data_IF_659409935613
#
_entry.id   IF_659409935613
#
_cell.length_a   1.000
_cell.length_b   1.000
_cell.length_c   1.000
_cell.angle_alpha   90.00
_cell.angle_beta   90.00
_cell.angle_gamma   90.00
#
_symmetry.space_group_name_H-M   'P 1'
#
loop_
_entity.id
_entity.type
_entity.pdbx_description
1 polymer ?
#
# COMPACT_ATOMS: atom_id res chain seq x y z
N UNK A 1 -8.49 -20.67 -0.81
CA UNK A 1 -8.53 -19.80 -0.34
C UNK A 1 -8.76 -20.13 1.37
N UNK A 2 -7.59 -19.74 1.88
CA UNK A 2 -7.30 -19.81 3.72
C UNK A 2 -8.73 -18.73 3.95
N UNK A 3 -8.99 -19.73 5.09
CA UNK A 3 -10.80 -19.19 5.92
C UNK A 3 -10.23 -17.59 6.69
N UNK A 4 -8.81 -17.60 7.13
CA UNK A 4 -8.03 -16.35 7.36
C UNK A 4 -8.26 -14.94 6.59
N UNK A 5 -7.83 -15.32 5.03
CA UNK A 5 -7.76 -14.56 4.36
C UNK A 5 -9.02 -13.68 4.14
N UNK A 6 -9.96 -14.26 4.06
CA UNK A 6 -11.27 -13.70 4.08
C UNK A 6 -11.80 -12.95 5.29
N UNK A 7 -11.60 -13.12 6.48
CA UNK A 7 -11.96 -12.69 7.53
C UNK A 7 -11.24 -11.56 7.96
N UNK A 8 -9.88 -11.58 7.50
CA UNK A 8 -8.50 -10.46 6.96
C UNK A 8 -9.58 -8.80 6.24
N UNK A 9 -9.63 -9.61 5.06
CA UNK A 9 -10.18 -9.10 3.97
C UNK A 9 -11.03 -7.75 4.22
N UNK A 10 -12.60 -8.57 4.72
CA UNK A 10 -13.58 -8.09 5.04
C UNK A 10 -13.52 -7.11 6.70
N UNK A 11 -12.61 -7.85 7.61
CA UNK A 11 -12.42 -6.78 8.83
C UNK A 11 -11.48 -5.12 8.09
N UNK A 12 -10.51 -5.47 7.07
CA UNK A 12 -10.19 -3.81 6.65
C UNK A 12 -11.18 -3.14 5.95
N UNK A 13 -12.02 -4.07 5.07
CA UNK A 13 -13.38 -3.28 4.65
C UNK A 13 -14.13 -2.64 5.29
N UNK A 14 -14.77 -3.62 6.78
CA UNK A 14 -15.93 -2.96 7.72
C UNK A 14 -14.85 -1.39 7.96
N UNK A 15 -13.66 -1.49 8.58
CA UNK A 15 -12.69 -1.06 8.89
C UNK A 15 -12.55 0.54 8.13
N UNK A 16 -12.01 0.35 6.74
CA UNK A 16 -12.64 1.20 5.62
C UNK A 16 -13.98 2.17 5.77
N UNK A 17 -15.12 1.58 5.71
CA UNK A 17 -16.20 1.80 6.21
C UNK A 17 -16.50 2.98 7.03
N UNK A 18 -16.07 2.35 8.48
CA UNK A 18 -15.61 3.04 9.50
C UNK A 18 -14.94 4.85 9.18
N UNK A 19 -13.90 4.39 8.76
CA UNK A 19 -12.69 5.90 8.56
C UNK A 19 -13.62 6.73 7.52
N UNK A 20 -14.22 6.17 6.86
CA UNK A 20 -15.02 6.98 5.80
C UNK A 20 -16.16 7.76 5.86
N UNK A 21 -16.51 6.72 7.15
CA UNK A 21 -17.67 7.75 7.35
C UNK A 21 -17.17 8.63 8.72
N UNK A 22 -16.05 8.07 9.72
CA UNK A 22 -15.87 9.33 10.33
C UNK A 22 -14.84 10.98 9.66
N UNK A 23 -14.25 10.63 7.98
CA UNK A 23 -14.44 11.74 7.27
C UNK A 23 -15.28 12.40 6.54
N UNK A 24 -15.81 11.35 6.37
CA UNK A 24 -17.21 11.90 5.70
C UNK A 24 -18.03 13.29 6.51
N UNK A 25 -18.10 13.02 8.10
CA UNK A 25 -18.81 13.32 8.99
C UNK A 25 -17.47 14.70 9.30
N UNK A 26 -16.14 14.31 9.27
CA UNK A 26 -15.57 15.67 9.69
C UNK A 26 -15.42 16.88 8.10
N UNK A 27 -15.51 16.06 7.44
CA UNK A 27 -16.24 17.02 5.89
C UNK A 27 -17.59 18.26 6.15
N UNK A 28 -18.75 16.98 6.70
CA UNK A 28 -19.59 18.15 6.57
C UNK A 28 -19.62 18.50 7.56
N UNK A 29 -18.80 18.74 8.86
CA UNK A 29 -18.66 19.20 9.72
C UNK A 29 -17.94 20.76 9.85
N UNK A 30 -16.98 20.93 8.45
CA UNK A 30 -16.31 21.98 8.38
C UNK A 30 -15.33 22.13 9.38
N UNK A 31 -14.53 20.64 10.06
CA UNK A 31 -13.42 20.79 10.41
C UNK A 31 -12.05 21.58 10.08
N UNK A 32 -12.03 20.69 8.60
CA UNK A 32 -11.00 21.19 7.78
C UNK A 32 -11.43 21.75 6.61
N UNK A 33 -10.76 22.41 5.82
CA UNK A 33 -10.94 23.08 4.79
C UNK A 33 -11.59 22.18 3.66
N UNK A 34 -12.21 22.60 2.60
CA UNK A 34 -13.17 21.69 1.54
C UNK A 34 -12.01 20.92 0.99
N UNK A 35 -10.78 21.43 0.49
CA UNK A 35 -10.30 20.72 -0.35
C UNK A 35 -9.63 20.00 0.23
N UNK A 36 -8.98 20.17 1.74
CA UNK A 36 -8.66 18.84 2.69
C UNK A 36 -9.88 17.68 3.21
N UNK A 37 -10.88 18.01 3.30
CA UNK A 37 -11.93 17.27 3.67
C UNK A 37 -12.34 16.31 2.15
N UNK A 38 -12.14 16.85 1.04
CA UNK A 38 -12.13 16.32 -0.15
C UNK A 38 -11.15 15.15 -0.20
N UNK A 39 -10.29 15.54 -0.22
CA UNK A 39 -8.55 14.77 0.09
C UNK A 39 -8.89 13.69 0.95
N UNK A 40 -8.82 13.82 2.12
CA UNK A 40 -9.05 12.48 3.12
C UNK A 40 -10.08 11.29 2.45
N UNK A 41 -11.40 11.92 1.87
CA UNK A 41 -12.57 11.38 1.29
C UNK A 41 -11.53 10.28 0.33
N UNK A 42 -11.66 10.87 -0.43
CA UNK A 42 -11.12 10.32 -1.71
C UNK A 42 -9.58 9.25 -1.23
N UNK A 43 -8.97 9.47 -0.56
CA UNK A 43 -7.96 9.02 -0.07
C UNK A 43 -8.54 7.64 0.37
N UNK A 44 -9.18 7.68 1.56
CA UNK A 44 -9.67 6.54 2.01
C UNK A 44 -10.62 5.61 1.30
N UNK A 45 -11.48 6.60 0.52
CA UNK A 45 -12.13 5.35 -1.00
C UNK A 45 -10.99 5.18 -1.65
N UNK A 46 -9.92 5.59 -2.59
CA UNK A 46 -8.78 4.30 -2.84
C UNK A 46 -8.18 3.65 -1.84
N UNK A 47 -8.12 3.79 -0.81
CA UNK A 47 -7.63 2.94 0.38
C UNK A 47 -8.63 2.00 0.44
N UNK A 48 -9.68 1.59 0.37
CA UNK A 48 -11.02 0.51 0.20
C UNK A 48 -10.86 -0.19 -1.21
N UNK A 49 -10.26 0.70 -2.43
CA UNK A 49 -10.25 0.08 -3.42
C UNK A 49 -8.84 -0.99 -3.32
N UNK A 50 -8.18 -0.60 -3.22
CA UNK A 50 -6.46 -1.17 -2.70
C UNK A 50 -6.59 -2.03 -2.24
N UNK A 51 -7.81 -2.77 -1.16
CA UNK A 51 -7.85 -3.74 -0.45
C UNK A 51 -7.79 -4.67 -1.37
N UNK A 52 -9.05 -4.84 -2.74
CA UNK A 52 -9.17 -5.46 -3.23
C UNK A 52 -7.69 -5.97 -4.84
N UNK A 53 -6.80 -5.20 -4.35
CA UNK A 53 -5.79 -5.26 -5.07
C UNK A 53 -4.66 -6.33 -5.73
N UNK A 54 -4.92 -7.19 -4.28
CA UNK A 54 -3.93 -8.69 -4.62
C UNK A 54 -4.97 -9.63 -5.29
N UNK A 55 -6.60 -9.33 -5.40
CA UNK A 55 -8.01 -10.32 -5.99
C UNK A 55 -7.50 -9.90 -7.46
N UNK A 56 -7.36 -8.39 -7.89
CA UNK A 56 -7.17 -8.37 -9.72
C UNK A 56 -6.22 -8.34 -9.64
N UNK A 57 -4.52 -8.52 -8.80
CA UNK A 57 -3.51 -8.50 -9.30
C UNK A 57 -3.69 -10.26 -10.20
N UNK A 58 -4.08 -11.44 -8.99
CA UNK A 58 -4.96 -12.19 -9.30
C UNK A 58 -5.15 -12.73 -10.54
N UNK A 59 -6.59 -12.00 -10.72
CA UNK A 59 -7.17 -12.67 -11.85
C UNK A 59 -7.15 -12.18 -13.32
N UNK A 60 -6.07 -10.92 -13.09
CA UNK A 60 -6.17 -9.93 -14.32
C UNK A 60 -4.49 -10.47 -14.81
N UNK A 61 -3.19 -10.60 -14.03
CA UNK A 61 -2.09 -11.25 -14.55
C UNK A 61 -1.98 -12.63 -13.77
N UNK A 62 -2.81 -13.28 -13.63
CA UNK A 62 -2.84 -14.60 -12.76
C UNK A 62 -1.73 -15.04 -12.45
N UNK A 63 -1.05 -14.06 -11.34
CA UNK A 63 0.19 -14.18 -10.90
C UNK A 63 -0.78 -14.22 -8.81
N UNK A 64 -0.17 -15.98 -8.76
CA UNK A 64 -0.82 -16.00 -7.11
C UNK A 64 0.30 -15.39 -6.64
N UNK A 65 -0.17 -14.22 -5.35
CA UNK A 65 0.58 -13.45 -4.57
C UNK A 65 0.35 -14.62 -3.57
N UNK A 66 1.91 -14.96 -2.67
CA UNK A 66 1.83 -15.12 -1.36
C UNK A 66 1.54 -15.01 -0.57
N UNK A 67 0.44 -15.65 0.58
CA UNK A 67 -0.31 -15.07 1.52
C UNK A 67 0.30 -13.87 2.36
N UNK A 68 1.88 -14.26 2.66
CA UNK A 68 2.86 -13.49 3.68
C UNK A 68 2.91 -11.85 3.07
N UNK A 69 2.59 -12.06 1.75
CA UNK A 69 3.20 -10.81 0.65
C UNK A 69 1.75 -10.08 0.92
N UNK A 70 0.49 -10.61 0.96
CA UNK A 70 -1.15 -10.23 0.81
C UNK A 70 -1.04 -9.39 2.08
N UNK A 71 -0.82 -10.24 3.44
CA UNK A 71 -0.86 -10.03 4.73
C UNK A 71 0.35 -8.80 5.03
N UNK A 72 1.07 -8.75 4.35
CA UNK A 72 2.44 -7.43 4.54
C UNK A 72 1.79 -6.30 3.94
N UNK A 73 1.50 -6.40 2.37
CA UNK A 73 0.95 -5.01 1.69
C UNK A 73 -0.22 -4.40 2.87
N UNK A 74 -1.35 -5.66 3.17
CA UNK A 74 -2.41 -5.28 4.19
C UNK A 74 -2.45 -4.33 5.01
N UNK A 75 -1.67 -5.15 6.25
CA UNK A 75 -0.59 -4.29 7.14
C UNK A 75 -0.29 -2.48 6.83
N UNK A 76 0.30 -2.70 5.35
CA UNK A 76 0.85 -1.44 5.12
C UNK A 76 -0.20 -0.74 4.89
N UNK A 77 -1.19 -0.77 3.82
CA UNK A 77 -2.05 -0.33 3.61
C UNK A 77 -3.32 0.00 5.29
N UNK A 78 -3.12 -0.43 6.26
CA UNK A 78 -3.65 -0.22 7.29
C UNK A 78 -3.23 0.61 8.12
N UNK A 79 -1.60 0.58 8.21
CA UNK A 79 -1.06 2.25 9.09
C UNK A 79 -0.77 3.04 8.27
N UNK A 80 -0.89 2.84 6.61
CA UNK A 80 -0.37 3.72 6.04
C UNK A 80 -1.61 5.05 5.67
N UNK A 81 -2.58 4.15 4.93
CA UNK A 81 -4.26 4.91 4.70
C UNK A 81 -4.58 5.04 5.63
N UNK A 82 -5.32 3.91 6.22
CA UNK A 82 -6.22 4.33 7.78
C UNK A 82 -6.09 4.78 8.74
N UNK A 83 -5.03 4.34 9.26
CA UNK A 83 -4.00 5.22 10.48
C UNK A 83 -3.42 6.53 10.34
N UNK A 84 -2.72 6.30 9.28
CA UNK A 84 -1.90 7.50 8.31
C UNK A 84 -2.56 8.45 8.23
N UNK A 85 -3.33 8.16 7.05
CA UNK A 85 -4.09 9.79 6.55
C UNK A 85 -5.81 9.60 6.86
N UNK A 86 -6.51 8.76 7.08
CA UNK A 86 -7.75 8.61 7.16
C UNK A 86 -7.90 9.08 9.28
N UNK A 87 -7.58 8.48 9.91
CA UNK A 87 -6.99 8.85 11.15
C UNK A 87 -6.15 10.03 11.51
N UNK A 88 -5.69 10.66 10.78
CA UNK A 88 -4.70 11.32 10.69
C UNK A 88 -3.79 11.13 11.58
N UNK A 89 -2.92 9.98 11.92
CA UNK A 89 -1.64 9.42 12.54
C UNK A 89 -0.78 10.44 12.17
N UNK A 90 -0.57 10.75 11.01
CA UNK A 90 0.83 11.54 9.82
C UNK A 90 0.84 12.92 10.43
N UNK A 91 -0.46 13.61 10.57
CA UNK A 91 -0.42 15.04 11.57
C UNK A 91 -0.13 14.67 13.37
N UNK A 92 -0.49 13.47 14.04
CA UNK A 92 -0.45 13.67 15.08
C UNK A 92 0.75 13.02 15.59
N UNK A 93 1.61 12.16 14.94
CA UNK A 93 2.70 11.37 15.36
C UNK A 93 3.64 12.02 14.52
N UNK A 94 4.36 12.80 15.18
CA UNK A 94 5.92 13.52 14.21
C UNK A 94 6.48 12.50 13.67
N UNK A 95 6.43 10.80 14.28
CA UNK A 95 7.60 9.99 13.57
C UNK A 95 6.67 9.00 12.48
N UNK A 96 5.88 9.35 12.56
CA UNK A 96 4.58 7.85 11.63
C UNK A 96 5.08 8.14 10.30
N UNK A 97 4.96 8.98 9.54
CA UNK A 97 6.30 9.15 8.22
C UNK A 97 7.37 8.75 7.98
N UNK A 98 7.89 8.56 8.94
CA UNK A 98 9.21 7.87 9.25
C UNK A 98 8.84 6.53 9.21
N UNK A 99 8.15 6.11 10.01
CA UNK A 99 7.59 4.69 10.32
C UNK A 99 7.05 4.11 8.79
N UNK A 100 6.41 4.51 7.93
CA UNK A 100 6.06 4.33 6.74
C UNK A 100 7.19 4.53 5.80
N UNK A 101 8.09 5.54 5.66
CA UNK A 101 9.12 5.24 4.77
C UNK A 101 10.08 4.04 5.15
N UNK A 102 9.75 3.74 6.55
CA UNK A 102 10.84 2.64 6.66
C UNK A 102 10.22 1.60 6.35
N UNK A 103 9.06 0.65 6.62
CA UNK A 103 8.23 -0.24 5.67
C UNK A 103 7.63 -0.73 4.56
N UNK A 104 7.69 0.76 3.93
CA UNK A 104 7.42 0.47 2.68
C UNK A 104 8.43 -0.20 1.40
N UNK A 105 9.43 0.23 1.81
CA UNK A 105 10.62 -0.27 1.04
C UNK A 105 10.57 -1.72 1.47
N UNK A 106 10.52 -2.38 2.69
CA UNK A 106 10.84 -4.02 3.13
C UNK A 106 9.51 -4.43 2.41
N UNK A 107 8.35 -4.14 2.18
CA UNK A 107 7.18 -4.45 1.55
C UNK A 107 7.44 -4.79 0.06
N UNK A 108 8.24 -3.68 -0.97
CA UNK A 108 8.57 -2.92 -2.07
C UNK A 108 9.42 -4.36 -2.36
N UNK A 109 10.76 -4.66 -1.78
CA UNK A 109 11.79 -5.26 -1.61
C UNK A 109 11.06 -6.72 -1.56
N UNK A 110 10.16 -7.17 -0.92
CA UNK A 110 9.49 -8.35 -0.96
C UNK A 110 8.88 -8.71 -2.33
N UNK A 111 8.16 -7.84 -2.85
CA UNK A 111 7.25 -7.66 -4.39
C UNK A 111 8.07 -7.76 -5.19
N UNK A 112 9.67 -7.42 -5.48
CA UNK A 112 10.46 -7.17 -6.53
C UNK A 112 10.95 -8.97 -6.45
N UNK A 113 11.07 -9.03 -5.12
CA UNK A 113 11.25 -10.57 -5.18
C UNK A 113 10.54 -11.53 -5.78
N UNK A 114 9.74 -11.64 -5.74
CA UNK A 114 8.35 -12.25 -5.79
C UNK A 114 8.34 -12.17 -7.56
N UNK A 115 8.85 -11.04 -7.72
CA UNK A 115 8.44 -10.53 -9.46
C UNK A 115 9.76 -11.49 -10.16
N UNK A 116 10.79 -11.28 -9.76
CA UNK A 116 11.86 -12.11 -10.29
C UNK A 116 12.02 -13.63 -10.31
N UNK A 117 11.37 -13.71 -8.90
CA UNK A 117 10.77 -15.77 -9.01
C UNK A 117 9.99 -15.82 -9.71
N UNK A 118 9.11 -14.97 -9.98
CA UNK A 118 7.79 -15.50 -11.10
C UNK A 118 8.30 -15.44 -12.91
N UNK A 119 9.29 -14.60 -12.68
CA UNK A 119 9.48 -14.49 -14.15
C UNK A 119 10.56 -15.62 -14.45
N UNK A 120 11.34 -15.92 -13.72
CA UNK A 120 12.62 -17.14 -13.59
C UNK A 120 11.78 -18.35 -14.04
N UNK A 121 10.78 -18.36 -13.03
CA UNK A 121 9.44 -19.89 -12.83
C UNK A 121 9.68 -20.49 -14.24
N UNK A 122 9.32 -19.96 -15.13
CA UNK A 122 9.85 -20.29 -16.53
C UNK A 122 10.73 -20.28 -17.34
N UNK A 123 11.87 -20.38 -16.99
CA UNK A 123 12.88 -20.43 -17.69
C UNK A 123 14.04 -21.53 -16.98
N UNK A 124 14.19 -22.24 -18.17
CA UNK A 124 14.90 -23.32 -17.83
C UNK A 124 16.47 -23.11 -17.12
N UNK A 125 16.13 -22.37 -16.13
CA UNK A 125 18.17 -21.77 -15.84
C UNK A 125 17.20 -22.13 -14.06
N UNK A 126 17.27 -23.02 -13.55
CA UNK A 126 16.65 -23.30 -12.24
C UNK A 126 17.91 -23.21 -10.90
N UNK A 127 18.84 -22.67 -11.55
CA UNK A 127 20.14 -22.39 -10.67
C UNK A 127 20.04 -20.98 -10.06
N UNK A 128 19.67 -20.87 -10.08
CA UNK A 128 19.65 -19.11 -9.68
C UNK A 128 20.02 -18.79 -8.25
N UNK A 129 20.97 -17.76 -7.68
CA UNK A 129 20.99 -18.03 -6.55
C UNK A 129 20.33 -16.87 -5.87
N UNK A 130 19.77 -17.51 -4.77
CA UNK A 130 18.89 -16.09 -3.66
C UNK A 130 18.93 -14.90 -3.73
N UNK A 131 20.31 -14.69 -3.75
CA UNK A 131 20.87 -13.26 -3.92
C UNK A 131 20.69 -12.45 -4.35
N UNK A 132 19.89 -12.99 -5.92
CA UNK A 132 20.31 -12.57 -7.21
C UNK A 132 18.42 -11.58 -6.97
N UNK A 133 17.37 -12.47 -6.44
CA UNK A 133 16.35 -12.28 -6.52
C UNK A 133 15.90 -11.08 -5.15
N UNK A 134 17.04 -10.89 -3.80
CA UNK A 134 17.05 -10.12 -2.78
C UNK A 134 17.68 -8.86 -3.69
N UNK A 135 19.05 -9.05 -4.51
CA UNK A 135 19.36 -7.39 -4.97
C UNK A 135 18.47 -7.12 -6.38
N UNK A 136 17.60 -7.76 -6.79
CA UNK A 136 16.29 -7.35 -7.84
C UNK A 136 15.40 -6.69 -7.17
N UNK A 137 15.03 -7.35 -5.83
CA UNK A 137 14.22 -6.83 -4.99
C UNK A 137 14.46 -5.31 -4.30
N UNK A 138 15.33 -5.23 -4.18
CA UNK A 138 15.70 -4.03 -3.55
C UNK A 138 16.08 -2.93 -4.47
N UNK A 139 16.68 -3.81 -5.49
CA UNK A 139 16.91 -2.40 -6.72
C UNK A 139 15.43 -2.04 -7.39
N UNK A 140 14.43 -2.33 -7.05
CA UNK A 140 13.02 -2.58 -7.26
C UNK A 140 12.50 -1.49 -6.34
N UNK A 141 12.60 -1.71 -5.38
CA UNK A 141 12.02 -0.97 -4.15
C UNK A 141 12.67 0.61 -4.03
N UNK A 142 14.13 0.09 -4.97
CA UNK A 142 14.77 1.77 -5.14
C UNK A 142 14.46 2.59 -5.95
N UNK A 143 13.74 1.98 -7.22
CA UNK A 143 13.22 2.53 -8.54
C UNK A 143 12.11 3.19 -7.92
N UNK A 144 11.02 2.40 -7.18
CA UNK A 144 9.76 2.36 -6.80
C UNK A 144 9.42 3.88 -6.00
N UNK A 145 10.84 3.95 -4.76
CA UNK A 145 11.20 5.26 -3.84
C UNK A 145 11.46 6.67 -4.66
N UNK A 146 12.41 6.35 -5.96
CA UNK A 146 12.80 7.87 -6.95
C UNK A 146 11.33 8.14 -7.41
N UNK A 147 10.41 7.14 -8.28
CA UNK A 147 9.41 7.26 -8.37
C UNK A 147 8.36 8.24 -7.49
N UNK A 148 8.08 7.35 -6.16
CA UNK A 148 7.49 7.97 -5.30
C UNK A 148 8.13 9.57 -4.92
N UNK A 149 9.39 10.05 -4.62
CA UNK A 149 9.65 11.05 -4.47
C UNK A 149 9.80 12.29 -6.02
N UNK A 150 9.98 12.47 -6.95
CA UNK A 150 9.10 12.39 -7.72
C UNK A 150 8.01 13.01 -7.94
N UNK A 151 6.80 11.82 -7.29
CA UNK A 151 5.40 12.25 -7.39
C UNK A 151 4.97 13.45 -6.38
N UNK A 152 6.01 13.26 -5.33
CA UNK A 152 5.99 13.73 -4.25
C UNK A 152 6.24 15.74 -4.78
N UNK A 153 7.02 15.29 -5.35
CA UNK A 153 7.52 16.89 -5.77
C UNK A 153 7.21 17.44 -6.98
N UNK A 154 6.37 17.17 -7.96
CA UNK A 154 5.19 17.50 -8.40
C UNK A 154 4.04 17.42 -7.73
N UNK A 155 3.31 17.06 -6.68
CA UNK A 155 2.71 17.49 -6.18
C UNK A 155 2.77 18.53 -5.59
N UNK A 156 3.75 18.59 -4.75
CA UNK A 156 4.20 20.37 -3.72
C UNK A 156 4.31 20.96 -5.06
N UNK A 157 4.71 21.12 -6.40
CA UNK A 157 5.06 22.14 -7.09
C UNK A 157 3.69 22.12 -7.85
N UNK A 158 2.09 22.11 -7.56
CA UNK A 158 1.60 22.63 -8.26
C UNK A 158 0.38 22.55 -7.43
N UNK A 159 1.03 22.59 -5.91
CA UNK A 159 0.06 22.77 -4.81
C UNK A 159 0.24 24.20 -3.83
N UNK A 160 1.38 25.02 -4.49
CA UNK A 160 1.53 26.14 -4.56
C UNK A 160 1.29 27.25 -5.62
#
# INVERSE_FOLDING_TARGET
>A
MDKNYSKIKYGLVVFGILCLTYNLWEFFTAKYSTKQGVTFVIECLLGIGLIFLPDLVNKFLKIIMPPTIVYFYWFFLFISVFLGTSLHMISIISFWDKILHFVSPMLLTAVGYGIAAFLLKKTKYADVSPWLFLLFGFAFAGLCGVFWEFWEFICDSLGN
#
